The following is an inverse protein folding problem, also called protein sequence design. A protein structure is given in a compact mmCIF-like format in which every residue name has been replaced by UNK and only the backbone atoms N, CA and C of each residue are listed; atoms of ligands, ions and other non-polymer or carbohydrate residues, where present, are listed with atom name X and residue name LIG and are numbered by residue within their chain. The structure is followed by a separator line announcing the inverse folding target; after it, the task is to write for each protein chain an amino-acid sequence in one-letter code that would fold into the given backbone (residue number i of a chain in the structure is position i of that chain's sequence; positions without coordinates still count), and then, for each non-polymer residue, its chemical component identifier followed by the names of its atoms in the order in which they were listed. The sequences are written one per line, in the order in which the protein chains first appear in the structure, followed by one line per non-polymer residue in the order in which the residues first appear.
data_IF_319457034434
#
_entry.id   IF_319457034434
#
_cell.length_a   1.000
_cell.length_b   1.000
_cell.length_c   1.000
_cell.angle_alpha   90.00
_cell.angle_beta   90.00
_cell.angle_gamma   90.00
#
_symmetry.space_group_name_H-M   'P 1'
#
loop_
_entity.id
_entity.type
_entity.pdbx_description
1 polymer ?
#
# COMPACT_ATOMS: atom_id res chain seq x y z
N UNK A 1 -11.55 27.53 -27.01
CA UNK A 1 -10.81 26.90 -26.45
C UNK A 1 -11.80 25.75 -25.99
N UNK A 2 -11.67 24.47 -26.00
CA UNK A 2 -12.56 23.44 -25.30
C UNK A 2 -12.43 23.82 -23.86
N UNK A 3 -13.20 23.17 -23.11
CA UNK A 3 -12.95 23.11 -21.51
C UNK A 3 -12.72 21.14 -21.48
N UNK A 4 -11.71 21.25 -20.78
CA UNK A 4 -11.64 19.86 -20.19
C UNK A 4 -11.67 19.67 -18.82
N UNK A 5 -12.75 18.91 -18.34
CA UNK A 5 -13.03 18.49 -17.01
C UNK A 5 -12.94 17.06 -16.33
N UNK A 6 -11.91 16.97 -15.74
CA UNK A 6 -11.38 15.96 -14.55
C UNK A 6 -11.96 15.31 -13.60
N UNK A 7 -12.74 14.55 -13.31
CA UNK A 7 -13.13 13.99 -11.97
C UNK A 7 -12.15 13.66 -11.20
N UNK A 8 -12.36 13.47 -9.62
CA UNK A 8 -11.27 13.01 -8.73
C UNK A 8 -10.50 11.83 -8.81
N UNK A 9 -11.85 10.98 -9.46
CA UNK A 9 -11.19 9.65 -9.75
C UNK A 9 -10.34 9.47 -10.73
N UNK A 10 -10.66 10.08 -12.14
CA UNK A 10 -9.68 10.33 -12.91
C UNK A 10 -8.52 11.33 -12.75
N UNK A 11 -8.13 12.21 -11.71
CA UNK A 11 -7.43 12.72 -11.36
C UNK A 11 -6.03 11.68 -10.30
N UNK A 12 -7.07 10.97 -9.56
CA UNK A 12 -6.05 10.14 -8.57
C UNK A 12 -5.18 8.74 -9.80
N UNK A 13 -6.44 8.32 -10.60
CA UNK A 13 -5.70 7.12 -11.47
C UNK A 13 -4.53 8.06 -12.42
N UNK A 14 -4.58 8.84 -13.13
CA UNK A 14 -3.70 9.47 -13.49
C UNK A 14 -2.29 9.42 -12.90
N UNK A 15 -2.39 10.11 -11.09
CA UNK A 15 -1.39 10.43 -10.69
C UNK A 15 -0.74 8.92 -10.45
N UNK A 16 -1.46 7.54 -9.65
CA UNK A 16 -1.05 6.38 -9.19
C UNK A 16 0.04 5.73 -10.68
N UNK A 17 -1.03 6.56 -11.86
CA UNK A 17 -0.25 5.50 -13.13
C UNK A 17 1.15 6.62 -13.69
N UNK A 18 1.00 7.85 -13.04
CA UNK A 18 2.44 8.85 -13.55
C UNK A 18 3.53 8.43 -12.42
N UNK A 19 2.94 8.04 -10.88
CA UNK A 19 4.08 7.72 -10.30
C UNK A 19 4.67 6.29 -10.21
N UNK A 20 3.95 5.34 -10.96
CA UNK A 20 4.50 3.78 -11.14
C UNK A 20 5.28 4.05 -12.55
N UNK A 21 5.18 4.71 -13.00
CA UNK A 21 5.78 5.32 -14.47
C UNK A 21 7.22 5.48 -14.01
N UNK A 22 7.39 6.66 -13.30
CA UNK A 22 8.06 7.23 -12.75
C UNK A 22 8.96 6.27 -11.33
N UNK A 23 8.40 4.89 -11.04
CA UNK A 23 8.97 4.64 -10.22
C UNK A 23 9.97 3.72 -11.35
N UNK A 24 9.22 3.26 -12.00
CA UNK A 24 9.74 2.15 -12.96
C UNK A 24 11.14 2.48 -14.01
N UNK A 25 11.05 3.98 -14.17
CA UNK A 25 12.00 5.11 -14.54
C UNK A 25 13.17 5.14 -13.58
N UNK A 26 13.09 4.69 -12.75
CA UNK A 26 14.08 5.00 -11.07
C UNK A 26 14.56 6.71 -11.48
N UNK A 27 13.30 7.58 -11.25
CA UNK A 27 12.71 8.76 -11.08
C UNK A 27 13.54 8.96 -9.91
N UNK A 28 13.61 10.42 -9.27
CA UNK A 28 13.15 10.98 -8.36
C UNK A 28 12.42 10.42 -7.23
N UNK A 29 12.83 9.76 -6.13
CA UNK A 29 12.29 8.71 -4.93
C UNK A 29 10.67 9.84 -4.18
N UNK A 30 11.34 11.52 -4.31
CA UNK A 30 10.84 12.39 -3.39
C UNK A 30 9.49 12.60 -4.43
N UNK A 31 10.02 12.60 -5.68
CA UNK A 31 8.98 13.27 -6.38
C UNK A 31 7.92 12.15 -7.15
N UNK A 32 7.85 10.67 -6.91
CA UNK A 32 7.46 9.26 -7.30
C UNK A 32 6.44 9.66 -5.76
N UNK A 33 6.97 9.91 -4.46
CA UNK A 33 6.27 10.12 -3.31
C UNK A 33 5.38 11.08 -3.65
N UNK A 34 5.66 11.74 -3.92
CA UNK A 34 4.93 12.88 -3.75
C UNK A 34 3.63 13.15 -4.59
N UNK A 35 3.51 12.43 -5.91
CA UNK A 35 2.75 12.28 -6.59
C UNK A 35 1.39 11.20 -5.92
N UNK A 36 2.15 9.81 -5.62
CA UNK A 36 1.51 8.77 -5.31
C UNK A 36 0.48 9.17 -4.08
N UNK A 37 1.33 9.87 -3.09
CA UNK A 37 0.82 10.28 -1.47
C UNK A 37 -0.32 11.42 -2.08
N UNK A 38 -0.80 12.44 -3.16
CA UNK A 38 -1.35 13.46 -3.14
C UNK A 38 -2.55 12.28 -4.05
N UNK A 39 -2.41 11.27 -5.18
CA UNK A 39 -3.26 10.16 -5.69
C UNK A 39 -3.73 9.43 -4.38
N UNK A 40 -3.26 9.32 -3.94
CA UNK A 40 -3.92 8.35 -2.40
C UNK A 40 -4.57 9.24 -1.38
N UNK A 41 -4.03 10.28 -0.87
CA UNK A 41 -5.15 11.44 -0.02
C UNK A 41 -6.86 11.72 -1.08
N UNK A 42 -6.71 11.84 -2.16
CA UNK A 42 -7.56 11.93 -2.93
C UNK A 42 -8.73 10.58 -3.05
N UNK A 43 -7.91 9.26 -2.87
CA UNK A 43 -8.73 8.13 -3.19
C UNK A 43 -9.37 7.83 -1.40
N UNK A 44 -8.65 8.19 -0.35
CA UNK A 44 -8.68 8.11 0.72
C UNK A 44 -10.11 9.32 1.27
N UNK A 45 -10.07 10.33 0.56
CA UNK A 45 -11.12 11.76 0.73
C UNK A 45 -12.51 10.86 0.31
N UNK A 46 -12.29 10.49 -1.31
CA UNK A 46 -13.14 9.87 -1.73
C UNK A 46 -14.25 8.56 -0.56
N UNK A 47 -13.21 7.68 0.02
CA UNK A 47 -14.02 6.56 0.80
C UNK A 47 -14.57 7.06 1.93
N UNK A 48 -14.00 8.25 2.10
CA UNK A 48 -14.28 8.77 3.73
C UNK A 48 -15.72 10.09 3.35
N UNK A 49 -16.25 9.69 2.75
CA UNK A 49 -17.61 11.01 2.10
C UNK A 49 -18.03 12.16 3.14
N UNK A 50 -17.93 12.17 4.23
CA UNK A 50 -18.71 12.48 5.16
C UNK A 50 -17.95 13.61 6.29
N UNK A 51 -18.66 14.68 6.04
CA UNK A 51 -17.82 15.68 7.02
C UNK A 51 -17.93 15.34 8.24
N UNK A 52 -16.77 15.14 8.74
CA UNK A 52 -16.28 14.98 10.30
C UNK A 52 -17.12 15.73 11.32
N UNK A 53 -17.60 15.15 12.20
CA UNK A 53 -17.81 15.76 13.62
C UNK A 53 -16.41 15.79 14.45
N UNK A 54 -16.15 17.33 14.76
CA UNK A 54 -15.31 17.42 15.21
C UNK A 54 -14.63 16.87 16.63
N UNK A 55 -15.31 16.14 16.98
CA UNK A 55 -15.29 15.34 18.39
C UNK A 55 -15.52 13.43 18.18
N UNK A 56 -15.29 13.27 16.80
CA UNK A 56 -15.49 11.73 16.55
C UNK A 56 -14.06 11.49 16.17
N UNK A 57 -13.70 10.08 17.00
CA UNK A 57 -12.20 9.31 16.90
C UNK A 57 -12.27 8.92 15.23
N UNK A 58 -11.20 8.85 14.67
CA UNK A 58 -11.15 8.45 13.26
C UNK A 58 -11.14 7.05 12.70
N UNK A 59 -12.55 6.43 13.71
CA UNK A 59 -12.81 4.83 13.13
C UNK A 59 -13.54 4.82 12.19
N UNK A 60 -12.73 5.31 10.98
CA UNK A 60 -13.39 4.37 9.81
C UNK A 60 -12.20 3.20 9.36
N UNK A 61 -12.52 2.67 8.44
CA UNK A 61 -11.86 1.43 8.13
C UNK A 61 -10.17 1.80 7.83
N UNK A 62 -9.67 3.09 6.91
CA UNK A 62 -8.66 3.26 6.97
C UNK A 62 -7.81 3.13 8.74
N UNK A 63 -8.19 3.38 9.93
CA UNK A 63 -7.88 2.81 10.85
C UNK A 63 -7.64 1.16 11.34
N UNK A 64 -8.07 0.29 10.89
CA UNK A 64 -7.85 -0.52 10.96
C UNK A 64 -6.89 -1.00 9.71
N UNK A 65 -7.15 -0.64 8.99
CA UNK A 65 -6.17 -0.61 7.35
C UNK A 65 -4.79 -0.38 7.70
N UNK A 66 -4.66 1.15 8.27
CA UNK A 66 -2.99 1.01 8.93
C UNK A 66 -2.37 0.47 9.90
N UNK A 67 -3.11 -0.11 10.89
CA UNK A 67 -2.65 -0.73 11.83
C UNK A 67 -2.61 -2.26 11.23
N UNK A 68 -3.18 -2.43 10.42
CA UNK A 68 -2.30 -4.35 10.11
C UNK A 68 -1.74 -4.30 8.93
N UNK A 69 -1.63 -2.89 8.28
CA UNK A 69 -0.34 -2.75 7.25
C UNK A 69 0.43 -2.76 7.75
N UNK A 70 0.94 -1.57 9.19
CA UNK A 70 2.06 -1.45 9.62
C UNK A 70 2.71 -2.49 10.31
N UNK A 71 1.77 -3.17 11.38
CA UNK A 71 2.18 -4.38 11.83
C UNK A 71 2.65 -5.65 10.72
N UNK A 72 2.30 -5.88 9.61
CA UNK A 72 2.40 -6.81 8.43
C UNK A 72 3.60 -6.06 7.98
N UNK A 73 4.16 -4.82 7.94
CA UNK A 73 5.57 -4.55 7.46
C UNK A 73 6.28 -4.83 8.31
N UNK A 74 6.23 -4.56 9.85
CA UNK A 74 7.16 -4.79 10.67
C UNK A 74 8.00 -5.88 11.19
N UNK A 75 6.78 -6.89 10.50
CA UNK A 75 7.00 -8.64 11.02
C UNK A 75 7.35 -9.09 9.76
N UNK A 76 7.40 -8.22 8.33
CA UNK A 76 8.03 -8.70 7.04
C UNK A 76 9.73 -8.12 7.45
N UNK A 77 9.93 -7.34 7.86
CA UNK A 77 11.27 -6.88 7.90
C UNK A 77 12.21 -7.37 9.33
N UNK A 78 11.35 -7.93 10.26
CA UNK A 78 11.65 -8.73 11.59
C UNK A 78 11.93 -10.08 11.06
N UNK A 79 11.44 -10.72 9.60
CA UNK A 79 11.63 -11.70 9.38
C UNK A 79 13.23 -11.75 8.61
N UNK A 80 13.36 -11.02 7.45
CA UNK A 80 14.16 -10.70 6.46
C UNK A 80 15.52 -10.39 7.10
N UNK A 81 15.73 -9.94 8.65
CA UNK A 81 17.12 -9.48 9.48
C UNK A 81 16.70 -8.67 10.36
N UNK A 82 17.86 -7.92 10.93
CA UNK A 82 17.80 -7.25 12.01
C UNK A 82 16.73 -5.83 11.91
N UNK A 83 16.33 -5.67 12.47
CA UNK A 83 16.02 -3.98 12.16
C UNK A 83 16.33 -3.11 12.34
N UNK A 84 16.45 -2.02 11.90
CA UNK A 84 16.87 -0.29 12.07
C UNK A 84 16.43 0.15 13.34
N UNK A 85 17.29 0.79 13.41
CA UNK A 85 17.08 1.82 15.40
C UNK A 85 15.62 2.08 15.15
N UNK A 86 14.91 2.28 14.28
CA UNK A 86 13.81 3.30 13.71
C UNK A 86 12.47 2.36 14.65
N UNK A 87 12.48 1.29 13.58
CA UNK A 87 11.96 -0.15 13.66
C UNK A 87 12.54 -0.46 15.02
N UNK A 88 13.44 -0.35 15.69
CA UNK A 88 13.62 -1.10 17.49
C UNK A 88 13.14 -0.39 18.30
N UNK A 89 13.21 1.42 17.89
CA UNK A 89 12.99 2.32 18.61
C UNK A 89 11.16 2.36 18.83
N UNK A 90 10.53 1.58 17.69
CA UNK A 90 9.14 1.41 17.44
C UNK A 90 8.56 0.54 18.54
N UNK A 91 9.43 -0.63 18.31
CA UNK A 91 8.87 -1.73 19.20
C UNK A 91 9.71 -2.15 20.16
N UNK A 92 10.17 -0.93 20.48
CA UNK A 92 10.71 -0.50 22.49
C UNK A 92 9.88 -1.24 23.30
N UNK A 93 8.49 -0.72 22.52
CA UNK A 93 6.56 -1.17 23.89
C UNK A 93 6.63 -2.65 23.46
N UNK A 94 6.68 -3.37 24.63
CA UNK A 94 6.27 -4.69 24.80
C UNK A 94 5.49 -5.48 23.96
N UNK A 95 4.27 -4.43 24.05
CA UNK A 95 2.84 -5.12 23.30
C UNK A 95 2.86 -4.97 22.15
N UNK A 96 3.53 -4.12 21.54
CA UNK A 96 3.78 -4.31 19.85
C UNK A 96 4.68 -4.55 19.25
N UNK A 97 5.39 -5.44 20.11
CA UNK A 97 6.96 -6.26 19.78
C UNK A 97 6.08 -7.61 19.78
N UNK A 98 5.13 -8.18 20.74
CA UNK A 98 4.55 -9.14 21.09
C UNK A 98 3.63 -9.59 19.66
N UNK A 99 3.29 -8.37 19.46
CA UNK A 99 1.86 -8.08 18.41
C UNK A 99 2.42 -8.94 17.16
N UNK A 100 3.75 -8.47 16.71
CA UNK A 100 4.59 -8.45 16.23
C UNK A 100 5.00 -9.62 15.63
N UNK A 101 6.03 -10.11 17.27
CA UNK A 101 6.41 -11.17 16.83
C UNK A 101 4.94 -12.69 16.33
N UNK A 102 3.79 -12.38 17.03
CA UNK A 102 2.99 -13.41 16.58
C UNK A 102 2.45 -13.60 15.40
N UNK A 103 2.58 -12.09 14.50
CA UNK A 103 2.84 -11.96 13.02
C UNK A 103 3.88 -13.13 12.63
N UNK A 104 5.03 -12.92 12.81
CA UNK A 104 5.81 -13.37 12.51
C UNK A 104 6.13 -14.57 12.34
N UNK A 105 5.65 -15.29 13.76
CA UNK A 105 5.06 -16.60 14.02
C UNK A 105 4.19 -17.32 13.09
N UNK A 106 3.03 -16.44 12.57
CA UNK A 106 1.66 -16.98 11.89
C UNK A 106 2.11 -17.02 10.53
N UNK A 107 3.16 -16.15 10.17
CA UNK A 107 3.85 -16.39 8.84
C UNK A 107 4.41 -17.55 8.62
N UNK A 108 5.45 -17.69 9.65
CA UNK A 108 6.00 -19.21 9.78
C UNK A 108 5.25 -20.20 9.89
N UNK A 109 4.32 -20.43 10.72
CA UNK A 109 3.96 -21.32 10.73
C UNK A 109 2.50 -22.26 10.02
N UNK A 110 1.77 -21.32 9.12
CA UNK A 110 0.78 -21.23 8.37
C UNK A 110 1.46 -21.39 6.99
N UNK A 111 1.30 -22.14 6.25
CA UNK A 111 1.33 -22.12 4.85
C UNK A 111 0.33 -21.25 3.68
N UNK A 112 -0.87 -20.88 4.60
CA UNK A 112 -1.68 -20.07 4.19
C UNK A 112 -1.67 -18.88 4.81
N UNK A 113 -1.02 -18.49 5.64
CA UNK A 113 -1.16 -17.18 6.04
C UNK A 113 -1.51 -15.83 4.94
N UNK A 114 -2.46 -16.26 4.81
CA UNK A 114 -2.89 -14.90 3.99
C UNK A 114 -2.53 -13.33 4.16
N UNK A 115 -1.83 -12.97 3.33
CA UNK A 115 -1.38 -11.34 3.90
C UNK A 115 -2.37 -10.80 3.35
N UNK A 116 -3.28 -10.81 2.22
CA UNK A 116 -4.42 -10.15 2.01
C UNK A 116 -5.21 -9.92 3.15
N UNK A 117 -5.26 -10.55 4.13
CA UNK A 117 -5.93 -10.17 5.38
C UNK A 117 -5.15 -8.85 5.89
N UNK A 118 -4.05 -8.40 5.62
CA UNK A 118 -4.14 -7.67 6.42
C UNK A 118 -4.06 -5.99 5.68
N UNK A 119 -4.34 -6.56 3.90
CA UNK A 119 -3.91 -5.40 3.30
C UNK A 119 -5.80 -4.68 2.88
N UNK A 120 -6.85 -5.74 3.06
CA UNK A 120 -8.67 -5.76 3.14
C UNK A 120 -8.79 -6.36 1.98
N UNK A 121 -8.36 -7.48 1.21
CA UNK A 121 -8.84 -8.31 0.17
C UNK A 121 -8.93 -9.55 0.80
N UNK A 122 -10.88 -9.62 1.25
CA UNK A 122 -11.30 -10.75 1.75
C UNK A 122 -11.41 -11.60 0.26
N UNK A 123 -10.82 -12.77 0.18
CA UNK A 123 -10.79 -13.73 -1.04
C UNK A 123 -12.92 -13.99 -0.46
N UNK A 124 -13.42 -14.57 -1.80
CA UNK A 124 -14.24 -15.33 -1.63
C UNK A 124 -14.32 -16.43 -0.84
N UNK A 125 -13.21 -16.97 -0.01
CA UNK A 125 -13.35 -18.16 1.11
C UNK A 125 -12.62 -17.27 2.02
N UNK A 126 -12.67 -16.40 2.36
CA UNK A 126 -12.30 -15.19 3.50
C UNK A 126 -13.94 -14.72 3.42
N UNK A 127 -14.56 -14.07 2.92
CA UNK A 127 -16.15 -13.79 2.77
C UNK A 127 -16.91 -14.89 2.66
N UNK A 128 -16.54 -15.87 2.77
CA UNK A 128 -17.29 -17.27 3.24
C UNK A 128 -17.13 -17.49 4.31
N UNK A 129 -15.66 -17.44 4.81
CA UNK A 129 -15.74 -17.94 6.36
C UNK A 129 -15.95 -17.36 6.93
N UNK A 130 -15.79 -15.49 6.57
CA UNK A 130 -16.71 -14.82 7.65
C UNK A 130 -17.78 -14.72 7.49
N UNK A 131 -18.83 -14.97 6.36
CA UNK A 131 -20.40 -15.28 6.54
C UNK A 131 -20.74 -16.25 7.49
N UNK A 132 -20.10 -17.63 7.47
CA UNK A 132 -19.90 -18.85 8.09
C UNK A 132 -19.56 -18.44 9.54
N UNK A 133 -19.04 -17.70 9.89
CA UNK A 133 -18.49 -16.93 11.71
C UNK A 133 -19.70 -16.33 11.66
N UNK A 134 -21.20 -15.84 10.86
CA UNK A 134 -21.67 -14.82 11.26
C UNK A 134 -21.51 -13.37 10.77
N UNK A 135 -20.61 -12.81 10.52
CA UNK A 135 -19.89 -11.81 10.39
C UNK A 135 -18.58 -11.49 10.35
N UNK A 136 -18.28 -12.02 11.44
CA UNK A 136 -16.65 -11.95 12.49
C UNK A 136 -15.58 -12.15 11.86
N UNK A 137 -14.31 -11.62 11.76
CA UNK A 137 -13.12 -12.10 11.73
C UNK A 137 -12.62 -12.84 12.56
N UNK A 138 -12.03 -13.49 11.74
CA UNK A 138 -11.17 -14.87 12.83
C UNK A 138 -10.93 -13.93 14.38
N UNK A 139 -11.07 -14.99 15.27
CA UNK A 139 -11.19 -14.29 16.67
C UNK A 139 -9.79 -13.71 17.00
N UNK A 140 -8.78 -14.15 16.41
CA UNK A 140 -6.75 -13.64 16.85
C UNK A 140 -6.73 -12.47 16.15
N UNK A 141 -7.44 -12.05 14.92
CA UNK A 141 -7.54 -10.22 14.78
C UNK A 141 -8.14 -9.76 15.31
N UNK A 142 -9.42 -10.20 15.98
CA UNK A 142 -10.00 -8.91 16.80
C UNK A 142 -9.47 -9.13 18.22
N UNK A 143 -8.52 -10.32 18.62
CA UNK A 143 -7.81 -10.00 19.70
C UNK A 143 -6.59 -9.14 19.27
N UNK A 144 -5.85 -9.28 18.55
CA UNK A 144 -4.94 -8.18 18.32
C UNK A 144 -5.24 -6.86 17.70
N UNK A 145 -6.54 -6.69 17.25
CA UNK A 145 -6.55 -5.17 16.82
C UNK A 145 -7.33 -4.81 18.32
N UNK A 146 -7.96 -5.55 19.36
CA UNK A 146 -8.59 -5.34 20.71
C UNK A 146 -7.20 -4.45 21.66
N UNK A 147 -6.06 -5.19 21.11
CA UNK A 147 -4.58 -4.41 22.03
C UNK A 147 -4.31 -3.00 21.32
N UNK A 148 -4.92 -3.03 20.20
CA UNK A 148 -4.17 -1.54 19.97
C UNK A 148 -4.99 -0.48 20.54
N UNK A 149 -4.56 0.47 21.16
CA UNK A 149 -4.92 1.84 21.30
C UNK A 149 -4.93 2.79 20.64
N UNK A 150 -5.89 3.44 21.30
CA UNK A 150 -5.44 5.26 20.46
C UNK A 150 -4.17 5.92 20.23
N UNK A 151 -2.54 5.75 21.45
CA UNK A 151 -1.98 6.06 21.27
C UNK A 151 -1.15 5.13 20.02
N UNK A 152 -0.71 3.77 20.08
CA UNK A 152 -0.29 3.06 19.05
C UNK A 152 -0.76 2.98 17.67
N UNK A 153 -1.94 3.35 17.24
CA UNK A 153 -2.38 4.03 15.94
C UNK A 153 -2.45 5.46 15.85
N UNK A 154 -2.26 6.13 16.46
CA UNK A 154 -1.48 7.28 16.17
C UNK A 154 0.00 7.19 16.06
N UNK A 155 0.73 6.69 16.71
CA UNK A 155 2.21 6.25 16.68
C UNK A 155 2.62 5.74 15.19
N UNK A 156 1.89 4.60 15.05
CA UNK A 156 1.65 4.00 13.80
C UNK A 156 1.49 4.71 11.75
N UNK A 157 0.54 5.78 12.09
CA UNK A 157 0.24 7.30 11.41
C UNK A 157 0.87 7.93 11.29
N UNK A 158 1.49 8.67 12.18
CA UNK A 158 2.72 9.10 12.56
C UNK A 158 3.80 8.78 11.73
N UNK A 159 4.48 7.36 12.10
CA UNK A 159 5.23 6.93 11.17
C UNK A 159 5.25 6.86 9.53
N UNK A 160 3.92 6.23 9.35
CA UNK A 160 3.65 6.89 8.00
C UNK A 160 3.30 8.04 7.17
N UNK A 161 3.17 9.17 8.02
CA UNK A 161 3.03 10.03 7.62
C UNK A 161 3.87 11.31 7.84
N UNK A 162 5.02 10.48 8.60
CA UNK A 162 6.20 11.55 8.75
C UNK A 162 7.01 12.24 6.80
N UNK A 163 6.67 11.36 6.11
CA UNK A 163 7.49 11.68 4.56
C UNK A 163 6.59 13.01 4.19
N UNK A 164 5.48 12.55 4.14
CA UNK A 164 4.10 13.57 3.60
C UNK A 164 4.11 14.81 4.68
N UNK A 165 4.29 14.66 5.55
CA UNK A 165 4.56 15.50 6.58
C UNK A 165 5.39 17.05 6.22
N UNK A 166 6.68 15.99 6.18
CA UNK A 166 7.90 17.04 6.14
C UNK A 166 7.77 17.69 4.95
N UNK A 167 7.58 17.01 3.54
CA UNK A 167 7.06 17.43 2.57
C UNK A 167 6.11 18.54 2.25
N UNK A 168 4.95 18.90 3.30
CA UNK A 168 3.94 19.26 3.36
C UNK A 168 4.60 20.95 4.28
N UNK A 169 5.47 20.57 4.64
CA UNK A 169 6.10 21.57 5.91
C UNK A 169 7.60 22.24 5.73
N UNK A 170 7.70 21.30 4.72
CA UNK A 170 9.23 21.87 4.12
C UNK A 170 9.35 23.12 3.75
N UNK A 171 8.36 24.11 3.47
CA UNK A 171 8.42 25.82 3.46
C UNK A 171 8.68 25.99 4.81
N UNK A 172 8.68 25.40 5.71
CA UNK A 172 8.60 26.21 7.14
C UNK A 172 10.20 25.86 8.07
N UNK A 173 10.53 24.12 7.24
CA UNK A 173 11.42 23.53 8.27
C UNK A 173 13.11 24.40 7.61
N UNK A 174 14.32 25.01 7.82
CA UNK A 174 15.05 25.27 7.42
C UNK A 174 16.12 24.79 7.50
N UNK A 175 16.13 23.81 8.77
CA UNK A 175 17.39 22.87 8.96
C UNK A 175 16.77 21.38 9.27
N UNK A 176 15.62 21.06 9.04
CA UNK A 176 15.15 19.77 8.75
C UNK A 176 15.76 18.41 7.61
N UNK A 177 16.07 17.92 7.86
CA UNK A 177 16.58 16.63 6.89
C UNK A 177 15.81 15.64 6.68
N UNK A 178 15.11 14.85 5.33
CA UNK A 178 14.57 13.99 5.34
C UNK A 178 15.58 13.05 4.85
N UNK A 179 15.75 11.24 4.97
CA UNK A 179 16.77 10.46 4.66
C UNK A 179 15.91 9.49 3.72
N UNK A 180 16.66 9.50 2.49
CA UNK A 180 16.02 9.31 1.26
C UNK A 180 15.64 7.57 1.46
N UNK A 181 16.10 6.82 2.37
CA UNK A 181 16.17 5.91 3.22
C UNK A 181 14.70 5.19 3.67
N UNK A 182 13.77 6.33 4.06
CA UNK A 182 13.22 6.61 4.88
C UNK A 182 12.02 6.75 3.49
N UNK A 183 12.05 6.97 2.83
CA UNK A 183 10.89 6.65 1.49
C UNK A 183 10.36 5.36 1.15
N UNK A 184 9.65 5.18 1.69
CA UNK A 184 9.23 3.79 0.99
C UNK A 184 7.63 3.96 0.25
N UNK A 185 7.96 4.38 -0.80
CA UNK A 185 7.33 4.31 -2.26
C UNK A 185 6.62 2.96 -2.56
N UNK A 186 7.14 1.78 -2.37
CA UNK A 186 6.94 0.66 -3.17
C UNK A 186 5.33 0.47 -1.83
N UNK A 187 5.27 0.63 -0.92
CA UNK A 187 4.42 0.26 0.05
C UNK A 187 3.07 1.42 -0.15
N UNK A 188 3.85 3.00 -0.62
CA UNK A 188 2.77 3.79 -0.87
C UNK A 188 1.47 3.22 -1.96
N UNK A 189 2.46 3.33 -3.11
CA UNK A 189 2.09 2.69 -4.44
C UNK A 189 0.91 1.72 -4.44
N UNK A 190 1.62 0.38 -3.55
CA UNK A 190 0.36 -0.65 -2.95
C UNK A 190 -0.69 -0.08 -2.40
N UNK A 191 -0.51 0.87 -1.60
CA UNK A 191 -1.71 1.68 -0.92
C UNK A 191 -2.42 2.44 -1.64
N UNK A 192 -2.12 3.26 -3.00
CA UNK A 192 -2.79 3.63 -3.26
C UNK A 192 -3.39 2.70 -4.86
N UNK A 193 -2.99 1.95 -5.16
CA UNK A 193 -3.37 0.57 -6.28
C UNK A 193 -4.49 0.15 -5.24
N UNK A 194 -4.57 -0.39 -3.80
CA UNK A 194 -5.34 -0.89 -3.41
C UNK A 194 -6.51 0.02 -3.41
N UNK A 195 -6.67 1.00 -2.85
CA UNK A 195 -7.18 2.06 -2.51
C UNK A 195 -8.30 2.48 -3.87
N UNK A 196 -7.62 2.71 -4.57
CA UNK A 196 -8.25 2.59 -6.60
C UNK A 196 -9.01 1.62 -6.94
N UNK A 197 -8.14 0.41 -6.98
CA UNK A 197 -9.33 -0.88 -6.47
C UNK A 197 -11.01 -1.10 -5.94
N UNK A 198 -10.86 -0.74 -4.87
CA UNK A 198 -11.73 -0.81 -4.01
C UNK A 198 -12.82 -0.17 -4.21
N UNK A 199 -12.71 1.23 -5.10
CA UNK A 199 -13.48 2.30 -5.00
C UNK A 199 -14.18 1.80 -6.47
N UNK A 200 -13.31 1.73 -7.60
CA UNK A 200 -13.76 1.22 -9.18
C UNK A 200 -13.64 -0.02 -9.92
N UNK A 201 -13.12 -0.52 -8.92
CA UNK A 201 -13.62 -2.56 -8.73
C UNK A 201 -12.26 -3.16 -9.88
N UNK A 202 -11.75 -2.36 -10.22
CA UNK A 202 -10.59 -2.77 -11.89
C UNK A 202 -9.32 -2.09 -10.78
N UNK A 203 -8.25 -2.62 -12.02
CA UNK A 203 -6.84 -1.91 -12.13
C UNK A 203 -6.53 -1.40 -13.22
N UNK A 204 -5.74 -0.22 -13.45
CA UNK A 204 -4.78 0.09 -14.34
C UNK A 204 -3.90 -1.48 -15.05
N UNK A 205 -3.59 -1.29 -16.00
CA UNK A 205 -2.08 -1.42 -16.72
C UNK A 205 -0.86 -1.48 -16.03
N UNK A 206 -0.81 0.08 -15.71
CA UNK A 206 0.47 0.09 -14.74
C UNK A 206 0.40 -0.32 -13.23
N UNK A 207 -1.20 -0.27 -12.15
CA UNK A 207 -1.09 -1.07 -11.58
C UNK A 207 -1.02 -2.62 -11.05
N UNK A 208 -1.31 -2.89 -12.51
CA UNK A 208 -1.29 -4.45 -12.55
C UNK A 208 -0.08 -5.03 -12.42
N UNK A 209 1.09 -4.27 -13.26
CA UNK A 209 1.94 -4.32 -13.90
C UNK A 209 3.48 -4.63 -12.61
N UNK A 210 2.84 -3.22 -11.79
CA UNK A 210 3.60 -3.00 -10.68
C UNK A 210 3.30 -3.87 -9.39
N UNK A 211 2.15 -4.44 -9.53
CA UNK A 211 1.92 -5.90 -8.29
C UNK A 211 2.65 -7.05 -8.59
N UNK A 212 2.65 -7.07 -10.13
CA UNK A 212 3.48 -8.53 -10.52
C UNK A 212 4.96 -8.37 -10.04
N UNK A 213 5.75 -7.29 -10.38
CA UNK A 213 6.41 -7.04 -9.78
C UNK A 213 6.91 -7.30 -8.45
N UNK A 214 5.77 -6.44 -7.65
CA UNK A 214 6.24 -6.80 -6.33
C UNK A 214 6.06 -7.73 -5.67
N UNK A 215 5.25 -8.45 -6.42
CA UNK A 215 5.04 -10.33 -6.17
C UNK A 215 6.24 -11.34 -6.27
N UNK A 216 6.96 -11.07 -7.70
CA UNK A 216 7.75 -11.39 -8.01
C UNK A 216 9.47 -10.98 -7.72
N UNK A 217 9.32 -10.26 -6.37
CA UNK A 217 10.44 -9.49 -5.70
C UNK A 217 10.02 -10.46 -4.23
N UNK A 218 8.89 -11.01 -3.71
CA UNK A 218 8.45 -11.46 -2.39
C UNK A 218 7.74 -10.05 -1.90
N UNK A 219 7.77 -9.13 -2.23
CA UNK A 219 7.50 -7.90 -1.26
C UNK A 219 5.85 -8.09 -1.08
N UNK A 220 5.22 -8.78 -1.81
CA UNK A 220 3.37 -8.73 -1.76
C UNK A 220 3.43 -10.15 -1.99
N UNK A 221 2.27 -11.14 -1.64
CA UNK A 221 1.83 -12.07 -1.59
C UNK A 221 0.50 -11.96 -2.67
N UNK A 222 0.64 -12.04 -3.94
CA UNK A 222 -0.15 -11.74 -5.26
C UNK A 222 -0.16 -12.69 -6.33
N UNK A 223 -0.97 -13.06 -6.90
CA UNK A 223 -1.09 -14.05 -7.61
C UNK A 223 -0.71 -13.29 -8.92
N UNK A 224 0.31 -13.56 -9.97
CA UNK A 224 0.37 -12.15 -11.42
C UNK A 224 -0.29 -12.70 -12.02
N UNK A 225 -0.66 -11.54 -12.64
CA UNK A 225 -1.97 -11.65 -13.67
C UNK A 225 -1.55 -11.10 -15.09
N UNK A 226 -0.81 -10.60 -15.11
CA UNK A 226 -0.14 -10.69 -16.79
C UNK A 226 0.86 -10.92 -17.15
N UNK A 227 2.13 -11.05 -15.80
CA UNK A 227 3.38 -11.97 -16.05
C UNK A 227 3.34 -12.27 -14.87
N UNK A 228 4.19 -13.57 -15.12
CA UNK A 228 4.52 -14.88 -14.43
C UNK A 228 5.56 -14.64 -13.37
N UNK A 229 5.95 -15.08 -12.52
CA UNK A 229 7.68 -15.22 -11.65
C UNK A 229 8.79 -15.85 -12.51
N UNK A 230 7.90 -16.79 -13.92
CA UNK A 230 9.33 -16.56 -14.98
C UNK A 230 9.69 -15.72 -15.59
N UNK A 231 8.33 -14.71 -15.74
CA UNK A 231 8.93 -13.71 -16.70
C UNK A 231 10.09 -12.96 -15.50
N UNK A 232 10.44 -12.80 -14.98
CA UNK A 232 11.22 -12.08 -13.91
C UNK A 232 13.09 -12.83 -13.17
N UNK A 233 12.57 -14.12 -13.56
CA UNK A 233 13.44 -15.03 -13.05
C UNK A 233 14.95 -14.19 -13.33
N UNK A 234 15.20 -13.79 -14.35
CA UNK A 234 16.55 -13.54 -14.65
C UNK A 234 17.03 -11.77 -14.74
N UNK A 235 16.05 -11.33 -14.18
CA UNK A 235 15.86 -9.67 -14.32
C UNK A 235 16.40 -9.05 -12.45
N UNK A 236 16.93 -8.48 -12.53
CA UNK A 236 17.26 -7.76 -11.73
C UNK A 236 16.14 -6.50 -11.12
N UNK A 237 15.91 -5.56 -10.14
CA UNK A 237 15.32 -4.66 -9.90
C UNK A 237 14.82 -3.83 -11.16
N UNK A 238 15.97 -3.38 -11.49
CA UNK A 238 16.35 -2.54 -12.80
C UNK A 238 15.81 -2.96 -14.01
N UNK A 239 16.07 -4.29 -14.09
CA UNK A 239 15.32 -4.87 -15.32
C UNK A 239 14.35 -5.24 -15.31
N UNK A 240 13.43 -5.75 -14.18
CA UNK A 240 11.85 -6.08 -13.79
C UNK A 240 11.35 -4.52 -14.46
N UNK A 241 11.54 -3.57 -13.74
CA UNK A 241 11.34 -2.22 -14.30
C UNK A 241 11.23 -1.85 -15.44
N UNK A 242 12.31 -2.30 -16.52
CA UNK A 242 12.39 -1.67 -17.26
C UNK A 242 11.58 -2.34 -18.37
N UNK A 243 11.22 -3.41 -18.01
CA UNK A 243 10.48 -4.44 -19.05
C UNK A 243 8.82 -4.47 -18.40
N UNK A 244 8.68 -3.61 -17.27
CA UNK A 244 7.10 -2.91 -17.19
C UNK A 244 7.24 -1.97 -18.16
N UNK A 245 8.00 -0.90 -18.34
CA UNK A 245 8.08 0.44 -18.47
C UNK A 245 7.51 0.08 -20.21
N UNK A 246 8.74 -1.01 -20.72
CA UNK A 246 8.26 -1.08 -21.99
C UNK A 246 7.14 -1.80 -22.70
N UNK A 247 6.45 -2.41 -22.04
CA UNK A 247 4.95 -3.26 -22.30
C UNK A 247 3.86 -2.22 -21.86
N UNK A 248 4.07 -0.94 -20.94
CA UNK A 248 3.45 -0.06 -20.70
C UNK A 248 3.27 1.11 -22.04
N UNK A 249 4.70 1.27 -22.87
CA UNK A 249 4.90 1.85 -23.86
C UNK A 249 4.44 1.08 -24.77
N UNK A 250 4.48 0.05 -25.25
CA UNK A 250 4.16 -0.76 -26.58
C UNK A 250 2.42 -0.88 -25.84
N UNK A 251 1.95 -0.91 -25.02
CA UNK A 251 0.56 -0.68 -24.69
C UNK A 251 -0.44 0.15 -25.09
N UNK A 252 0.34 1.50 -24.48
CA UNK A 252 -0.10 2.93 -24.69
C UNK A 252 0.11 3.38 -26.65
N UNK A 253 0.90 2.81 -27.05
CA UNK A 253 1.50 2.94 -28.50
C UNK A 253 0.37 2.17 -29.53
N UNK A 254 0.17 1.08 -29.08
CA UNK A 254 -0.89 0.40 -29.35
C UNK A 254 -2.45 0.63 -29.34
N UNK A 255 -2.97 1.32 -28.22
CA UNK A 255 -4.27 1.62 -27.26
C UNK A 255 -4.19 2.77 -26.93
N UNK A 256 -4.49 4.24 -27.65
CA UNK A 256 -3.77 5.47 -27.14
C UNK A 256 -5.08 5.58 -26.00
N UNK A 257 -5.88 5.46 -26.32
CA UNK A 257 -7.07 5.38 -25.54
C UNK A 257 -7.70 4.24 -24.17
N UNK A 258 -6.73 3.07 -23.94
CA UNK A 258 -7.03 2.01 -23.01
C UNK A 258 -6.90 2.90 -21.49
N UNK A 259 -7.72 2.49 -20.68
CA UNK A 259 -7.89 3.35 -19.64
C UNK A 259 -8.33 1.76 -18.31
N UNK A 260 -8.61 0.83 -18.92
CA UNK A 260 -8.99 0.15 -18.15
C UNK A 260 -8.66 -1.56 -18.18
N UNK A 261 -8.34 -2.28 -17.28
CA UNK A 261 -8.51 -4.14 -17.43
C UNK A 261 -9.59 -4.69 -16.87
N UNK A 262 -10.65 -4.83 -17.32
CA UNK A 262 -11.76 -5.04 -16.68
C UNK A 262 -11.27 -6.61 -15.59
N UNK A 263 -11.72 -6.96 -14.97
CA UNK A 263 -11.59 -8.19 -14.16
C UNK A 263 -12.88 -9.22 -14.12
N UNK A 264 -12.66 -9.77 -15.01
CA UNK A 264 -13.68 -11.17 -15.45
C UNK A 264 -13.62 -12.31 -14.12
#
# INVERSE_FOLDING_TARGET
MGSVIVTKETAAQRQIDAAIRMYFAQEDELAVQTVAAAAYTILRDLQDPLPKKKDQPKEGLWYQDIVKRGLGVLARKMEQGPLDERDIAFLAEPTYRSLVERLVLARKTQSDFDERFLFGELTSEDERIIAENGGQPPSFVKDALSLVDSKFVKKIADYFNEVPNFLKHADRMKVAGLKLDEVDNVTLLIQASAAFRSLMSYFTLEMELFLDVCAAEGSFDYDPFLLSAEDFNDLDHAGKCGKCLDLIRQARAKFPSFIAIPIG
#
